data_IF_937035662720
#
_entry.id   IF_937035662720
#
_cell.length_a   1.000
_cell.length_b   1.000
_cell.length_c   1.000
_cell.angle_alpha   90.00
_cell.angle_beta   90.00
_cell.angle_gamma   90.00
#
_symmetry.space_group_name_H-M   'P 1'
#
loop_
_entity.id
_entity.type
_entity.pdbx_description
1 polymer ?
#
# COMPACT_ATOMS: atom_id res chain seq x y z
N UNK A 1 -8.31 10.17 25.06
CA UNK A 1 -8.52 9.43 24.17
C UNK A 1 -8.32 8.13 23.59
N UNK A 2 -9.43 7.53 23.59
CA UNK A 2 -9.09 5.75 23.99
C UNK A 2 -8.75 5.62 22.44
N UNK A 3 -7.50 4.73 22.11
CA UNK A 3 -6.68 4.86 21.26
C UNK A 3 -7.39 3.62 20.17
N UNK A 4 -7.86 3.93 18.98
CA UNK A 4 -8.69 2.77 17.71
C UNK A 4 -7.87 1.36 18.13
N UNK A 5 -9.13 0.70 18.09
CA UNK A 5 -9.07 -0.82 17.73
C UNK A 5 -7.80 -1.56 17.99
N UNK A 6 -8.01 -2.51 19.21
CA UNK A 6 -6.66 -4.11 19.17
C UNK A 6 -7.03 -4.98 17.97
N UNK A 7 -7.84 -4.58 16.67
CA UNK A 7 -7.85 -5.74 15.85
C UNK A 7 -7.53 -5.12 14.10
N UNK A 8 -6.25 -5.15 13.65
CA UNK A 8 -6.48 -4.64 12.20
C UNK A 8 -7.16 -5.31 11.39
N UNK A 9 -7.46 -6.74 11.58
CA UNK A 9 -8.68 -7.11 10.39
C UNK A 9 -9.60 -6.20 10.34
N UNK A 10 -10.70 -5.57 11.58
CA UNK A 10 -11.45 -4.37 11.32
C UNK A 10 -10.91 -3.16 10.67
N UNK A 11 -9.49 -2.76 11.05
CA UNK A 11 -8.79 -1.26 10.62
C UNK A 11 -8.77 -1.66 8.73
N UNK A 12 -8.66 -2.71 8.34
CA UNK A 12 -8.39 -3.45 7.04
C UNK A 12 -9.89 -3.42 6.46
N UNK A 13 -10.53 -3.82 6.97
CA UNK A 13 -12.31 -4.11 7.13
C UNK A 13 -13.02 -2.51 6.71
N UNK A 14 -13.02 -1.97 7.19
CA UNK A 14 -12.80 -0.36 7.16
C UNK A 14 -12.89 0.24 6.17
N UNK A 15 -10.95 -0.10 5.89
CA UNK A 15 -10.34 0.59 4.72
C UNK A 15 -10.43 0.07 3.29
N UNK A 16 -11.39 -1.19 3.47
CA UNK A 16 -11.92 -1.90 2.09
C UNK A 16 -12.97 -1.36 2.10
N UNK A 17 -13.99 -0.87 2.94
CA UNK A 17 -15.49 -0.73 2.53
C UNK A 17 -15.53 1.06 2.41
N UNK A 18 -14.72 1.64 2.69
CA UNK A 18 -14.24 3.14 2.07
C UNK A 18 -13.94 3.24 0.68
N UNK A 19 -12.80 2.34 0.58
CA UNK A 19 -12.38 1.95 -0.74
C UNK A 19 -13.65 1.77 -1.86
N UNK A 20 -14.62 0.49 -1.66
CA UNK A 20 -15.39 0.49 -2.28
C UNK A 20 -16.18 1.72 -2.35
N UNK A 21 -16.64 1.74 -1.51
CA UNK A 21 -17.27 3.40 -1.44
C UNK A 21 -17.12 4.55 -2.32
N UNK A 22 -16.30 4.83 -2.13
CA UNK A 22 -15.27 5.67 -3.30
C UNK A 22 -14.99 5.18 -5.00
N UNK A 23 -14.37 4.37 -4.72
CA UNK A 23 -15.10 3.71 -6.09
C UNK A 23 -15.93 3.63 -7.21
N UNK A 24 -17.14 2.91 -5.99
CA UNK A 24 -18.71 3.07 -7.19
C UNK A 24 -18.86 4.58 -6.83
N UNK A 25 -18.74 5.51 -6.14
CA UNK A 25 -19.23 7.07 -6.33
C UNK A 25 -18.08 7.43 -7.39
N UNK A 26 -16.44 7.25 -7.73
CA UNK A 26 -16.02 7.48 -9.16
C UNK A 26 -16.53 6.96 -10.27
N UNK A 27 -16.94 5.44 -10.39
CA UNK A 27 -17.57 5.28 -11.55
C UNK A 27 -18.52 5.73 -11.88
N UNK A 28 -19.81 5.87 -11.00
CA UNK A 28 -20.88 6.84 -11.37
C UNK A 28 -20.72 8.23 -12.16
N UNK A 29 -20.02 9.25 -11.50
CA UNK A 29 -19.41 10.04 -11.89
C UNK A 29 -18.79 10.05 -13.03
N UNK A 30 -17.79 8.97 -13.34
CA UNK A 30 -17.15 8.83 -14.87
C UNK A 30 -18.10 8.56 -15.64
N UNK A 31 -19.29 7.66 -15.19
CA UNK A 31 -20.57 7.25 -16.24
C UNK A 31 -21.06 8.48 -16.52
N UNK A 32 -21.09 9.41 -15.77
CA UNK A 32 -22.16 10.59 -16.46
C UNK A 32 -21.03 11.74 -16.66
N UNK A 33 -19.91 11.22 -17.22
CA UNK A 33 -19.09 12.27 -17.79
C UNK A 33 -18.95 12.20 -19.53
N UNK A 34 -19.92 11.40 -19.76
CA UNK A 34 -19.86 11.22 -21.02
C UNK A 34 -18.87 10.68 -21.96
N UNK A 35 -17.51 10.09 -21.83
CA UNK A 35 -16.58 9.59 -21.83
C UNK A 35 -16.72 8.62 -22.86
N UNK A 36 -15.76 8.39 -23.68
CA UNK A 36 -15.65 6.15 -24.20
C UNK A 36 -15.21 5.48 -23.09
N UNK A 37 -15.50 4.86 -22.98
CA UNK A 37 -15.21 3.54 -22.08
C UNK A 37 -13.45 3.29 -21.82
N UNK A 38 -13.20 3.25 -23.40
CA UNK A 38 -11.68 3.14 -23.46
C UNK A 38 -10.95 4.37 -22.66
N UNK A 39 -11.17 5.88 -23.07
CA UNK A 39 -10.67 6.86 -22.29
C UNK A 39 -10.90 6.66 -21.44
N UNK A 40 -11.85 6.02 -20.28
CA UNK A 40 -11.98 6.06 -18.92
C UNK A 40 -11.21 4.86 -18.67
N UNK A 41 -10.88 3.88 -18.61
CA UNK A 41 -10.16 2.62 -18.58
C UNK A 41 -8.49 2.87 -18.49
N UNK A 42 -8.03 3.56 -19.80
CA UNK A 42 -6.59 4.39 -19.64
C UNK A 42 -6.61 5.21 -18.32
N UNK A 43 -7.73 6.33 -18.24
CA UNK A 43 -7.31 7.44 -17.20
C UNK A 43 -7.43 6.55 -15.98
N UNK A 44 -8.02 5.69 -15.85
CA UNK A 44 -7.54 5.19 -14.07
C UNK A 44 -6.70 4.61 -13.85
N UNK A 45 -6.46 3.26 -15.43
CA UNK A 45 -4.86 2.96 -14.92
C UNK A 45 -3.63 3.49 -15.19
N UNK A 46 -3.69 5.08 -15.80
CA UNK A 46 -2.51 5.85 -15.44
C UNK A 46 -3.12 6.33 -14.21
N UNK A 47 -3.59 6.51 -13.45
CA UNK A 47 -3.59 6.94 -12.11
C UNK A 47 -3.57 5.87 -11.10
N UNK A 48 -3.65 4.61 -11.35
CA UNK A 48 -3.32 3.67 -10.57
C UNK A 48 -1.76 3.69 -10.69
N UNK A 49 -1.41 3.78 -11.92
CA UNK A 49 0.27 3.14 -12.11
C UNK A 49 0.72 4.55 -11.56
N UNK A 50 0.29 5.68 -11.33
CA UNK A 50 1.30 6.73 -10.77
C UNK A 50 0.82 7.10 -9.05
N UNK A 51 0.12 5.86 -8.44
CA UNK A 51 -0.03 5.33 -7.12
C UNK A 51 1.21 4.42 -6.98
N UNK A 52 1.17 3.88 -7.76
CA UNK A 52 2.14 2.32 -7.48
C UNK A 52 3.58 3.34 -7.86
N UNK A 53 3.57 4.34 -8.65
CA UNK A 53 5.31 5.13 -8.15
C UNK A 53 5.14 5.65 -6.95
N UNK A 54 4.49 6.45 -6.72
CA UNK A 54 4.15 7.25 -5.29
C UNK A 54 4.42 6.47 -3.90
N UNK A 55 3.86 4.92 -4.07
CA UNK A 55 3.86 4.33 -3.09
C UNK A 55 5.58 3.68 -2.87
N UNK A 56 6.08 3.43 -4.21
CA UNK A 56 7.79 2.95 -4.04
C UNK A 56 8.45 4.06 -3.48
N UNK A 57 8.53 5.35 -4.09
CA UNK A 57 9.13 6.78 -3.41
C UNK A 57 8.80 6.78 -2.40
N UNK A 58 7.62 6.72 -1.65
CA UNK A 58 7.64 7.27 -0.25
C UNK A 58 7.84 5.84 0.44
N UNK A 59 8.44 4.96 0.30
CA UNK A 59 8.93 3.67 0.65
C UNK A 59 10.43 3.33 0.59
N UNK A 60 10.32 3.85 -0.55
CA UNK A 60 12.56 4.43 -0.07
C UNK A 60 12.82 5.14 0.37
N UNK A 61 12.40 6.26 -0.46
CA UNK A 61 13.49 7.41 -0.03
C UNK A 61 12.33 8.11 1.53
N UNK A 62 11.47 8.04 1.50
CA UNK A 62 10.89 8.99 3.03
C UNK A 62 11.15 7.87 3.70
N UNK A 63 10.54 6.53 3.69
CA UNK A 63 10.73 5.97 5.10
C UNK A 63 11.86 5.04 5.23
N UNK A 64 13.09 4.86 4.23
CA UNK A 64 14.05 4.21 4.37
C UNK A 64 15.39 5.08 4.46
N UNK A 65 15.05 5.90 3.25
CA UNK A 65 16.69 7.17 3.50
C UNK A 65 16.19 8.32 4.06
N UNK A 66 15.31 8.85 4.37
CA UNK A 66 15.03 10.62 5.02
C UNK A 66 14.75 9.59 6.16
N UNK A 67 14.01 8.85 6.91
CA UNK A 67 13.75 8.79 7.87
C UNK A 67 14.36 8.02 8.63
N UNK A 68 15.86 8.17 9.72
CA UNK A 68 17.04 7.88 10.08
C UNK A 68 16.31 6.68 11.63
N UNK A 69 16.92 5.45 11.45
CA UNK A 69 16.58 4.42 12.41
C UNK A 69 16.71 5.16 13.73
N UNK A 70 15.76 4.93 14.31
CA UNK A 70 15.97 4.96 16.14
C UNK A 70 15.73 6.70 15.97
N UNK A 71 14.70 7.54 15.29
CA UNK A 71 14.42 8.94 15.55
C UNK A 71 13.08 8.58 15.27
N UNK A 72 12.24 9.30 16.21
CA UNK A 72 11.00 8.95 15.82
C UNK A 72 9.90 9.27 14.76
N UNK A 73 9.92 8.00 14.02
CA UNK A 73 9.39 7.72 13.10
C UNK A 73 7.40 7.91 13.48
N UNK A 74 7.06 8.94 14.14
CA UNK A 74 5.66 8.72 14.50
C UNK A 74 4.67 9.30 13.14
N UNK A 75 4.52 8.87 11.82
CA UNK A 75 3.68 8.87 10.75
C UNK A 75 3.58 7.61 10.32
N UNK A 76 4.46 7.04 9.80
CA UNK A 76 4.35 5.75 9.48
C UNK A 76 4.99 4.47 10.46
N UNK A 77 5.56 4.57 11.47
CA UNK A 77 5.69 3.30 12.07
C UNK A 77 6.81 2.45 11.73
N UNK A 78 7.31 2.64 10.68
CA UNK A 78 7.98 1.64 9.36
C UNK A 78 8.96 0.70 10.25
N UNK A 79 9.76 1.61 10.54
CA UNK A 79 11.23 0.95 11.45
C UNK A 79 10.77 0.23 12.89
N UNK A 80 9.61 0.21 13.33
CA UNK A 80 9.09 -0.46 14.45
C UNK A 80 8.40 -1.50 13.75
N UNK A 81 7.23 -1.38 12.57
CA UNK A 81 7.15 -2.13 12.14
C UNK A 81 8.40 -3.24 11.38
N UNK A 82 9.16 -3.10 10.70
CA UNK A 82 10.46 -3.57 10.54
C UNK A 82 11.01 -4.75 11.32
N UNK A 83 11.17 -3.63 12.78
CA UNK A 83 11.51 -4.79 13.79
C UNK A 83 10.40 -5.61 14.84
N UNK A 84 8.85 -5.46 14.11
CA UNK A 84 7.94 -6.14 14.67
C UNK A 84 6.52 -6.07 13.61
N UNK A 85 7.15 -7.54 12.79
CA UNK A 85 5.87 -7.27 11.47
C UNK A 85 4.63 -7.95 11.81
N UNK A 86 3.98 -7.97 12.80
CA UNK A 86 3.30 -8.47 13.25
C UNK A 86 2.12 -7.33 14.04
N UNK A 87 2.90 -6.03 14.07
CA UNK A 87 2.40 -4.76 14.21
C UNK A 87 2.09 -3.49 13.55
N UNK A 88 1.43 -3.83 12.44
CA UNK A 88 1.15 -2.82 11.34
C UNK A 88 0.00 -2.41 11.86
N UNK A 89 0.36 -0.61 12.04
CA UNK A 89 -0.18 0.48 13.06
C UNK A 89 -0.61 1.25 11.63
N UNK A 90 -1.81 1.66 11.20
CA UNK A 90 -1.93 2.83 10.50
C UNK A 90 -2.64 4.05 11.43
N UNK A 91 -1.73 4.63 11.91
CA UNK A 91 -2.15 6.14 13.04
C UNK A 91 -2.60 6.79 12.24
N UNK A 92 -3.48 7.60 12.87
CA UNK A 92 -4.34 8.54 12.68
C UNK A 92 -4.40 9.67 11.70
N UNK A 93 -2.79 10.19 11.84
CA UNK A 93 -2.34 11.32 11.04
C UNK A 93 -1.94 10.90 9.95
N UNK A 94 -1.59 9.77 9.64
CA UNK A 94 -1.57 9.20 7.72
C UNK A 94 -2.84 8.84 7.30
N UNK A 95 -3.82 9.02 7.88
CA UNK A 95 -5.24 8.59 7.36
C UNK A 95 -5.38 9.80 7.45
N UNK A 96 -5.17 11.24 8.42
CA UNK A 96 -5.90 12.55 8.03
C UNK A 96 -4.79 13.24 6.79
N UNK A 97 -3.63 12.83 7.00
CA UNK A 97 -3.22 13.28 5.91
C UNK A 97 -3.37 12.56 4.44
N UNK A 98 -3.96 11.26 4.32
CA UNK A 98 -4.05 10.56 2.76
C UNK A 98 -5.43 11.44 2.78
N UNK A 99 -6.43 11.42 3.88
CA UNK A 99 -8.17 11.93 3.37
C UNK A 99 -7.84 13.65 2.67
N UNK A 100 -7.08 14.14 3.47
CA UNK A 100 -6.43 15.28 3.22
C UNK A 100 -6.26 15.91 1.82
N UNK A 101 -4.94 14.78 1.68
CA UNK A 101 -4.48 14.77 -0.22
C UNK A 101 -5.62 14.05 -0.91
N UNK A 102 -6.49 13.41 -0.60
CA UNK A 102 -7.52 13.13 -1.34
C UNK A 102 -8.64 13.95 -1.68
N UNK A 103 -8.92 14.93 -0.48
CA UNK A 103 -9.94 16.36 -0.58
C UNK A 103 -9.18 17.28 -1.83
N UNK A 104 -7.76 17.70 -1.40
CA UNK A 104 -7.24 18.47 -2.11
C UNK A 104 -7.15 18.07 -3.69
N UNK A 105 -6.78 16.63 -3.83
CA UNK A 105 -6.57 16.29 -5.19
C UNK A 105 -8.30 16.12 -6.19
N UNK A 106 -9.19 15.90 -5.06
CA UNK A 106 -10.69 15.97 -5.45
C UNK A 106 -10.74 17.26 -6.45
N UNK A 107 -10.68 18.18 -5.25
CA UNK A 107 -10.64 19.84 -5.57
C UNK A 107 -10.36 20.30 -6.83
N UNK A 108 -9.06 19.63 -6.65
CA UNK A 108 -7.96 20.01 -8.19
C UNK A 108 -8.26 19.29 -9.52
N UNK A 109 -8.98 17.66 -9.31
CA UNK A 109 -9.77 16.90 -10.13
C UNK A 109 -11.38 17.91 -10.65
N UNK A 110 -11.97 18.61 -10.22
CA UNK A 110 -13.09 19.27 -10.52
C UNK A 110 -12.81 20.39 -11.24
N UNK A 111 -11.32 21.39 -11.02
CA UNK A 111 -11.14 22.26 -11.68
C UNK A 111 -10.48 22.10 -12.36
N UNK A 112 -9.96 20.70 -12.98
CA UNK A 112 -9.14 20.42 -14.35
C UNK A 112 -9.85 19.55 -15.11
N UNK A 113 -11.43 19.70 -15.05
CA UNK A 113 -12.12 19.49 -16.00
C UNK A 113 -11.76 17.48 -17.02
N UNK A 114 -11.66 16.93 -15.94
CA UNK A 114 -11.97 15.50 -16.60
C UNK A 114 -10.76 14.23 -16.12
N UNK A 115 -9.71 15.25 -15.30
CA UNK A 115 -8.35 14.46 -14.43
C UNK A 115 -9.47 13.30 -13.54
N UNK A 116 -10.66 13.20 -12.99
CA UNK A 116 -11.32 12.49 -12.00
C UNK A 116 -11.30 11.62 -12.16
N UNK A 117 -10.72 10.77 -13.28
CA UNK A 117 -10.86 9.12 -13.62
C UNK A 117 -9.55 8.51 -13.10
N UNK A 118 -8.67 9.62 -13.68
CA UNK A 118 -6.84 9.48 -13.12
C UNK A 118 -6.94 9.31 -12.12
N UNK A 119 -7.77 10.73 -11.56
CA UNK A 119 -7.35 10.34 -9.40
C UNK A 119 -8.17 9.29 -9.17
N UNK A 120 -9.14 8.78 -9.63
CA UNK A 120 -9.69 7.78 -8.96
C UNK A 120 -8.99 6.55 -8.83
N UNK A 121 -8.76 6.23 -9.64
CA UNK A 121 -7.65 5.29 -9.98
C UNK A 121 -5.82 5.25 -9.30
N UNK A 122 -5.80 6.57 -8.94
CA UNK A 122 -4.66 6.99 -7.66
C UNK A 122 -5.59 6.40 -6.34
N UNK A 123 -6.42 7.05 -6.27
CA UNK A 123 -6.81 7.02 -5.28
C UNK A 123 -7.40 5.35 -4.65
N UNK A 124 -7.44 4.91 -5.26
CA UNK A 124 -8.04 3.06 -5.28
C UNK A 124 -7.10 2.73 -4.83
N UNK A 125 -5.70 2.81 -5.47
CA UNK A 125 -4.59 2.63 -5.35
C UNK A 125 -4.09 2.90 -4.07
N UNK A 126 -4.30 4.03 -3.86
CA UNK A 126 -3.49 4.29 -2.10
C UNK A 126 -4.52 3.59 -1.57
N UNK A 127 -5.87 3.48 -1.52
CA UNK A 127 -6.84 2.81 -0.66
C UNK A 127 -6.22 1.25 -0.10
N UNK A 128 -5.92 0.39 -1.44
CA UNK A 128 -5.58 -0.61 -1.92
C UNK A 128 -4.12 -0.93 -0.91
N UNK A 129 -2.84 0.28 -0.62
CA UNK A 129 -2.19 -0.12 -0.21
C UNK A 129 -1.93 -0.82 1.27
N UNK A 130 -2.85 -0.57 2.50
CA UNK A 130 -2.93 -0.75 3.58
C UNK A 130 -3.42 -2.30 3.50
N UNK A 131 -4.03 -2.50 2.37
CA UNK A 131 -4.74 -4.32 2.46
C UNK A 131 -4.00 -5.07 1.92
N UNK A 132 -3.17 -4.45 0.89
CA UNK A 132 -2.33 -5.37 0.07
C UNK A 132 -1.26 -5.63 1.30
N UNK A 133 -0.84 -4.70 2.09
CA UNK A 133 0.53 -4.74 2.67
C UNK A 133 -0.17 -5.87 4.09
N UNK A 134 -1.42 -5.83 4.49
CA UNK A 134 -1.69 -7.01 5.17
C UNK A 134 -1.71 -8.13 4.62
N UNK A 135 -2.36 -8.42 3.37
CA UNK A 135 -2.61 -9.54 2.26
C UNK A 135 -0.82 -10.38 2.30
N UNK A 136 0.34 -9.36 2.01
CA UNK A 136 1.63 -9.48 1.91
C UNK A 136 2.09 -10.35 3.65
N UNK A 137 1.44 -10.29 4.58
CA UNK A 137 2.34 -9.91 5.59
C UNK A 137 0.97 -11.69 6.15
N UNK A 138 0.42 -12.26 5.51
CA UNK A 138 -0.31 -13.35 5.11
C UNK A 138 -0.03 -14.62 4.30
N UNK A 139 0.02 -16.03 4.85
CA UNK A 139 0.23 -17.01 3.93
C UNK A 139 -0.67 -17.29 2.41
N UNK A 140 -2.02 -16.03 2.32
CA UNK A 140 -2.39 -16.37 1.05
C UNK A 140 -2.04 -15.41 0.29
N UNK A 141 -1.09 -14.13 0.18
CA UNK A 141 0.28 -14.04 -0.56
C UNK A 141 0.77 -14.63 -1.34
N UNK A 142 1.17 -15.88 -0.82
CA UNK A 142 2.24 -16.45 -1.79
C UNK A 142 1.43 -16.93 -3.05
N UNK A 143 -0.12 -17.40 -2.87
CA UNK A 143 -0.89 -17.46 -3.82
C UNK A 143 -1.52 -16.22 -5.03
N UNK A 144 -1.64 -15.36 -4.29
CA UNK A 144 -2.06 -14.28 -4.79
C UNK A 144 -1.67 -13.05 -4.93
N UNK A 145 -0.03 -12.69 -4.48
CA UNK A 145 1.14 -12.10 -5.06
C UNK A 145 2.52 -12.66 -4.81
N UNK A 146 2.84 -13.67 -5.60
CA UNK A 146 4.04 -14.59 -4.96
C UNK A 146 4.88 -13.97 -5.13
N UNK A 147 5.40 -12.73 -6.52
CA UNK A 147 6.86 -11.98 -6.43
C UNK A 147 6.88 -11.28 -5.73
N UNK A 148 5.70 -10.12 -5.62
CA UNK A 148 5.58 -8.98 -4.70
C UNK A 148 5.34 -9.19 -2.98
N UNK A 149 5.23 -10.92 -2.38
CA UNK A 149 5.47 -11.45 -1.06
C UNK A 149 6.97 -11.92 -1.02
N UNK A 150 7.36 -12.59 -1.82
CA UNK A 150 8.73 -13.16 -2.11
C UNK A 150 9.43 -11.64 -1.57
N UNK A 151 9.40 -10.69 -2.21
CA UNK A 151 10.27 -9.12 -2.30
C UNK A 151 10.09 -8.66 -0.59
N UNK A 152 8.34 -8.66 -0.49
CA UNK A 152 8.72 -8.15 0.86
C UNK A 152 8.98 -8.99 2.08
N UNK A 153 8.98 -10.44 2.20
CA UNK A 153 9.54 -11.29 2.78
C UNK A 153 11.29 -10.01 2.96
N UNK A 154 11.90 -10.97 1.96
CA UNK A 154 13.26 -10.47 2.33
C UNK A 154 13.40 -9.09 2.44
N UNK A 155 12.68 -8.41 1.71
CA UNK A 155 12.60 -6.71 2.17
C UNK A 155 12.82 -6.73 3.81
N UNK A 156 11.87 -6.96 4.65
CA UNK A 156 11.63 -7.02 6.12
C UNK A 156 12.69 -8.35 6.71
N UNK A 157 13.78 -9.11 6.14
CA UNK A 157 14.60 -10.14 6.73
C UNK A 157 16.05 -9.37 6.82
N UNK A 158 16.43 -9.36 5.14
CA UNK A 158 17.45 -9.87 4.94
C UNK A 158 18.18 -8.71 4.00
N UNK A 159 17.01 -8.05 3.33
CA UNK A 159 17.49 -6.85 2.02
C UNK A 159 16.46 -6.04 2.51
N UNK A 160 16.80 -5.21 3.26
CA UNK A 160 15.55 -4.12 3.76
C UNK A 160 16.28 -2.95 2.65
N UNK A 161 17.18 -2.77 1.87
CA UNK A 161 17.42 -1.67 1.27
C UNK A 161 17.19 -2.38 -0.63
N UNK A 162 15.74 -3.31 -0.75
CA UNK A 162 15.32 -4.01 -1.88
C UNK A 162 13.94 -4.39 -1.71
N UNK A 163 13.07 -4.66 -2.24
CA UNK A 163 11.79 -4.68 -2.26
C UNK A 163 10.56 -4.22 -2.04
N UNK A 164 10.56 -2.52 -2.16
CA UNK A 164 10.01 -1.42 -1.56
C UNK A 164 8.11 -1.54 -2.55
N UNK A 165 7.87 -1.77 -3.59
CA UNK A 165 6.97 -2.03 -3.71
C UNK A 165 6.01 -2.76 -3.52
N UNK A 166 4.31 -2.43 -3.13
CA UNK A 166 3.56 -3.52 -2.36
C UNK A 166 2.53 -3.77 -3.69
N UNK A 167 2.22 -3.10 -4.58
CA UNK A 167 1.33 -3.06 -5.80
C UNK A 167 1.69 -4.04 -6.88
N UNK A 168 3.26 -3.87 -7.19
CA UNK A 168 3.82 -3.96 -8.07
C UNK A 168 5.21 -4.13 -8.27
N UNK A 169 5.90 -5.08 -8.67
CA UNK A 169 7.47 -5.19 -8.89
C UNK A 169 7.95 -4.40 -10.15
N UNK A 170 7.52 -3.99 -10.84
CA UNK A 170 7.97 -2.84 -11.40
C UNK A 170 8.93 -2.04 -11.28
N UNK A 171 8.33 -1.01 -10.40
CA UNK A 171 9.71 0.07 -10.00
C UNK A 171 10.99 -0.27 -8.92
N UNK A 172 10.51 -1.62 -8.27
CA UNK A 172 12.02 -2.28 -8.23
C UNK A 172 12.70 -2.71 -9.34
N UNK A 173 11.69 -3.24 -10.30
CA UNK A 173 12.80 -3.99 -11.32
C UNK A 173 13.42 -2.59 -12.03
N UNK A 174 13.02 -1.59 -12.55
CA UNK A 174 13.07 -0.54 -13.49
C UNK A 174 14.39 -0.01 -12.59
N UNK A 175 14.50 0.55 -10.89
CA UNK A 175 15.34 0.95 -10.41
C UNK A 175 16.75 0.10 -9.89
N UNK A 176 16.27 -1.33 -10.05
CA UNK A 176 17.23 -2.07 -9.63
C UNK A 176 16.99 -2.46 -7.86
N UNK A 177 16.14 -2.71 -7.61
CA UNK A 177 16.25 -2.32 -6.00
C UNK A 177 15.06 -3.86 -5.87
N UNK A 178 15.16 -4.94 -6.47
CA UNK A 178 14.55 -6.57 -6.25
C UNK A 178 16.24 -6.98 -5.63
N UNK A 179 15.18 -7.92 -4.86
CA UNK A 179 16.36 -8.89 -4.02
C UNK A 179 17.27 -9.98 -5.13
N UNK A 180 17.70 -10.70 -4.81
CA UNK A 180 18.58 -11.55 -5.40
C UNK A 180 17.81 -12.70 -5.76
N UNK A 181 17.41 -13.12 -7.07
CA UNK A 181 16.64 -14.37 -7.73
C UNK A 181 17.24 -15.46 -6.58
N UNK A 182 18.07 -15.20 -6.51
CA UNK A 182 18.81 -17.12 -6.20
C UNK A 182 18.72 -16.57 -4.34
N UNK A 183 18.32 -15.67 -3.64
CA UNK A 183 17.77 -15.51 -2.57
C UNK A 183 17.04 -15.94 -1.91
N UNK A 184 17.36 -17.48 -1.12
CA UNK A 184 16.12 -18.42 -0.06
C UNK A 184 15.51 -17.69 0.98
N UNK A 185 14.51 -17.92 1.14
CA UNK A 185 13.94 -17.46 2.70
C UNK A 185 13.60 -18.74 2.93
N UNK A 186 14.54 -19.11 4.23
CA UNK A 186 14.45 -19.97 5.34
C UNK A 186 13.24 -20.17 5.77
N UNK A 187 13.33 -21.02 6.56
CA UNK A 187 12.02 -21.25 7.48
C UNK A 187 11.96 -20.99 8.65
N UNK A 188 12.35 -20.14 8.90
CA UNK A 188 13.29 -19.20 10.59
C UNK A 188 12.36 -18.17 10.04
N UNK A 189 12.64 -17.61 8.38
CA UNK A 189 12.49 -16.44 7.77
C UNK A 189 10.83 -16.09 8.04
N UNK A 190 10.55 -17.31 7.61
CA UNK A 190 8.65 -17.35 7.35
C UNK A 190 8.20 -17.21 8.27
N UNK A 191 8.99 -18.01 9.83
CA UNK A 191 7.94 -18.21 10.71
C UNK A 191 8.33 -16.59 11.78
N UNK A 192 9.51 -16.03 11.58
CA UNK A 192 9.41 -14.99 12.14
C UNK A 192 8.34 -14.00 11.15
N UNK A 193 8.06 -14.14 10.11
CA UNK A 193 7.60 -13.28 9.24
C UNK A 193 5.93 -13.28 9.70
N UNK A 194 5.59 -14.62 9.74
CA UNK A 194 4.07 -15.21 9.45
C UNK A 194 3.56 -15.17 11.22
N UNK A 195 4.68 -15.82 11.97
CA UNK A 195 4.25 -16.28 13.28
C UNK A 195 3.39 -16.09 14.72
N UNK A 196 3.12 -14.55 14.08
CA UNK A 196 1.83 -14.46 14.57
C UNK A 196 0.48 -14.56 14.49
N UNK A 197 0.25 -14.91 13.00
CA UNK A 197 -0.70 -15.07 12.56
C UNK A 197 -1.53 -16.77 12.36
N UNK A 198 -0.06 -17.52 12.25
CA UNK A 198 -0.90 -18.99 12.91
C UNK A 198 -1.06 -19.33 14.75
N UNK A 199 -0.53 -18.70 15.35
CA UNK A 199 -0.99 -18.59 16.32
C UNK A 199 -2.38 -18.19 17.20
N UNK A 200 -3.51 -17.62 16.29
CA UNK A 200 -4.62 -17.20 16.41
C UNK A 200 -5.85 -17.79 15.23
N UNK A 201 -4.94 -18.79 15.13
CA UNK A 201 -6.37 -19.86 13.86
C UNK A 201 -6.20 -20.92 14.53
N UNK A 202 -5.90 -21.38 15.81
CA UNK A 202 -6.24 -21.97 16.35
C UNK A 202 -7.30 -21.77 17.64
#
# INVERSE_FOLDING_TARGET
MKTLSKNPQIEVLRSLAWACSCLSILLIAAFLLKGTIGYFIFLFAYGWLLWTFVEYSIHRFLMHELIVPGKKDELFNHHNHHANPHSLKVKMWHRILVFSLGISIFFLAVTLNNLFTAFAGFFIGFLFYNFLHYILHKPIGKILLPKIQRAHILHHTRYPNCGYSFSTILWDWLFDTLPPKEAEISPKMEENYFGFFRKTTH
#
